data_IF_705200626666
#
_entry.id   IF_705200626666
#
_cell.length_a   1.000
_cell.length_b   1.000
_cell.length_c   1.000
_cell.angle_alpha   90.00
_cell.angle_beta   90.00
_cell.angle_gamma   90.00
#
_symmetry.space_group_name_H-M   'P 1'
#
loop_
_entity.id
_entity.type
_entity.pdbx_description
1 polymer ?
#
# COMPACT_ATOMS: atom_id res chain seq x y z
N UNK A 1 -15.57 -20.74 -3.90
CA UNK A 1 -14.50 -20.04 -2.56
C UNK A 1 -15.53 -19.49 -2.07
N UNK A 2 -15.66 -19.64 -0.70
CA UNK A 2 -17.10 -19.07 -0.18
C UNK A 2 -16.99 -17.90 0.20
N UNK A 3 -16.22 -16.96 0.48
CA UNK A 3 -15.73 -15.85 1.12
C UNK A 3 -15.67 -14.72 -0.60
N UNK A 4 -16.08 -15.42 -1.54
CA UNK A 4 -16.44 -14.43 -2.55
C UNK A 4 -17.35 -15.03 -3.68
N UNK A 5 -18.07 -15.57 -3.08
CA UNK A 5 -19.54 -16.00 -3.92
C UNK A 5 -20.13 -15.24 -4.47
N UNK A 6 -20.18 -13.65 -4.03
CA UNK A 6 -20.74 -12.45 -5.64
C UNK A 6 -20.35 -12.41 -6.39
N UNK A 7 -19.33 -13.23 -6.56
CA UNK A 7 -18.57 -13.01 -8.02
C UNK A 7 -18.78 -13.68 -8.91
N UNK A 8 -19.46 -12.91 -10.03
CA UNK A 8 -20.07 -13.88 -11.55
C UNK A 8 -19.11 -14.90 -12.00
N UNK A 9 -19.79 -16.06 -12.28
CA UNK A 9 -19.15 -17.39 -12.74
C UNK A 9 -17.96 -17.34 -13.35
N UNK A 10 -18.43 -16.27 -14.49
CA UNK A 10 -17.80 -15.68 -15.65
C UNK A 10 -16.53 -14.41 -15.62
N UNK A 11 -16.61 -14.08 -14.02
CA UNK A 11 -15.72 -13.27 -14.00
C UNK A 11 -14.30 -13.87 -13.27
N UNK A 12 -13.06 -13.29 -13.75
CA UNK A 12 -11.37 -13.66 -13.60
C UNK A 12 -10.76 -12.61 -13.29
N UNK A 13 -10.53 -12.24 -11.97
CA UNK A 13 -10.26 -11.34 -11.55
C UNK A 13 -8.90 -11.31 -11.08
N UNK A 14 -7.86 -10.90 -12.10
CA UNK A 14 -6.56 -10.16 -11.98
C UNK A 14 -5.79 -9.23 -11.56
N UNK A 15 -6.31 -8.26 -10.85
CA UNK A 15 -6.09 -6.48 -11.01
C UNK A 15 -5.72 -6.48 -9.30
N UNK A 16 -5.31 -7.47 -8.46
CA UNK A 16 -5.48 -7.41 -7.11
C UNK A 16 -4.34 -6.26 -6.82
N UNK A 17 -3.37 -6.16 -7.60
CA UNK A 17 -2.35 -4.91 -6.99
C UNK A 17 -2.81 -3.56 -7.34
N UNK A 18 -4.16 -3.50 -7.71
CA UNK A 18 -4.70 -2.40 -8.22
C UNK A 18 -5.83 -1.99 -6.90
N UNK A 19 -6.35 -3.10 -6.85
CA UNK A 19 -7.37 -3.19 -5.85
C UNK A 19 -7.82 -5.00 -5.34
N UNK A 20 -7.86 -5.29 -4.10
CA UNK A 20 -7.84 -6.45 -3.58
C UNK A 20 -9.48 -6.46 -3.56
N UNK A 21 -10.12 -8.00 -4.17
CA UNK A 21 -11.83 -7.96 -3.96
C UNK A 21 -11.95 -8.04 -2.46
N UNK A 22 -13.40 -7.84 -1.78
CA UNK A 22 -13.35 -7.78 -0.12
C UNK A 22 -13.97 -9.16 0.08
N UNK A 23 -13.75 -10.13 1.23
CA UNK A 23 -14.38 -11.07 1.37
C UNK A 23 -15.58 -10.88 2.04
N UNK A 24 -16.62 -11.80 2.04
CA UNK A 24 -17.92 -11.36 2.81
C UNK A 24 -18.10 -10.92 3.88
N UNK A 25 -17.31 -11.64 4.51
CA UNK A 25 -17.35 -10.96 5.98
C UNK A 25 -17.07 -9.86 6.26
N UNK A 26 -16.01 -8.89 5.21
CA UNK A 26 -15.66 -7.73 5.38
C UNK A 26 -16.80 -7.20 5.31
N UNK A 27 -17.39 -6.89 3.91
CA UNK A 27 -18.94 -6.81 3.48
C UNK A 27 -20.08 -6.65 4.58
N UNK A 28 -20.12 -7.53 5.14
CA UNK A 28 -21.20 -8.03 6.32
C UNK A 28 -20.64 -7.15 7.01
N UNK A 29 -19.50 -7.09 7.91
CA UNK A 29 -18.77 -5.83 8.93
C UNK A 29 -19.07 -4.26 8.85
N UNK A 30 -18.70 -4.30 7.37
CA UNK A 30 -18.85 -3.10 7.31
C UNK A 30 -21.25 -2.27 7.22
N UNK A 31 -21.81 -3.58 6.73
CA UNK A 31 -23.01 -3.69 6.55
C UNK A 31 -23.75 -3.63 8.17
N UNK A 32 -22.80 -4.22 9.22
CA UNK A 32 -23.20 -4.39 10.44
C UNK A 32 -23.35 -2.40 10.92
N UNK A 33 -22.20 -2.20 10.63
CA UNK A 33 -21.89 -1.02 11.07
C UNK A 33 -22.59 0.45 10.55
N UNK A 34 -23.53 0.32 9.10
CA UNK A 34 -24.03 0.83 8.94
C UNK A 34 -26.23 0.81 9.71
N UNK A 35 -26.37 -0.30 9.76
CA UNK A 35 -27.22 -1.26 9.83
C UNK A 35 -27.93 -1.01 11.71
N UNK A 36 -26.78 -1.56 12.80
CA UNK A 36 -26.80 -1.74 13.73
C UNK A 36 -26.90 -1.24 14.66
N UNK A 37 -25.30 0.08 14.08
CA UNK A 37 -24.40 1.29 15.43
C UNK A 37 -24.08 2.42 14.82
N UNK A 38 -24.70 2.61 13.52
CA UNK A 38 -24.46 3.75 12.76
C UNK A 38 -24.07 5.26 13.59
N UNK A 39 -22.57 5.16 14.23
CA UNK A 39 -22.25 6.39 15.09
C UNK A 39 -21.49 7.12 15.06
N UNK A 40 -21.56 7.81 15.22
CA UNK A 40 -19.72 9.19 15.19
C UNK A 40 -19.28 8.50 16.86
N UNK A 41 -18.22 8.20 16.40
CA UNK A 41 -16.88 7.41 17.52
C UNK A 41 -16.43 8.91 17.86
N UNK A 42 -15.21 9.34 18.85
CA UNK A 42 -14.63 9.79 19.84
C UNK A 42 -15.87 11.37 20.23
N UNK A 43 -15.80 11.56 21.66
CA UNK A 43 -16.02 12.62 22.16
C UNK A 43 -17.75 11.86 22.71
N UNK A 44 -18.14 10.93 22.04
CA UNK A 44 -19.90 10.82 22.40
C UNK A 44 -20.26 9.96 23.55
N UNK A 45 -21.36 9.98 23.93
CA UNK A 45 -21.68 8.99 25.62
C UNK A 45 -22.57 8.22 25.65
N UNK A 46 -23.48 7.64 24.39
CA UNK A 46 -24.19 7.02 24.70
C UNK A 46 -23.70 5.43 23.94
N UNK A 47 -24.49 4.76 23.92
CA UNK A 47 -23.62 3.11 23.72
C UNK A 47 -22.78 2.65 22.15
N UNK A 48 -23.28 3.50 21.06
CA UNK A 48 -22.97 3.05 20.00
C UNK A 48 -21.76 3.91 19.88
N UNK A 49 -21.64 4.96 19.84
CA UNK A 49 -20.15 5.68 20.37
C UNK A 49 -19.26 5.46 20.94
N UNK A 50 -19.36 4.79 22.36
CA UNK A 50 -18.48 3.58 22.87
C UNK A 50 -17.93 2.73 21.91
N UNK A 51 -19.17 1.77 20.93
CA UNK A 51 -19.00 0.78 20.35
C UNK A 51 -18.11 1.22 19.29
N UNK A 52 -18.15 1.91 18.96
CA UNK A 52 -17.36 2.64 17.69
C UNK A 52 -16.02 2.91 17.82
N UNK A 53 -15.30 3.77 19.09
CA UNK A 53 -14.11 3.71 19.73
C UNK A 53 -13.27 3.04 20.48
N UNK A 54 -14.59 1.67 20.98
CA UNK A 54 -13.38 0.88 21.23
C UNK A 54 -13.24 -0.59 20.10
N UNK A 55 -13.74 -0.37 18.80
CA UNK A 55 -13.74 -1.39 17.53
C UNK A 55 -12.52 -0.31 16.78
N UNK A 56 -12.94 1.00 17.04
CA UNK A 56 -11.36 2.04 16.17
C UNK A 56 -10.15 1.58 16.59
N UNK A 57 -10.39 1.17 18.01
CA UNK A 57 -8.95 1.35 19.18
C UNK A 57 -8.49 0.00 18.30
N UNK A 58 -9.58 -1.38 18.83
CA UNK A 58 -8.65 -2.40 18.88
C UNK A 58 -8.49 -2.56 17.05
N UNK A 59 -8.84 -1.81 16.35
CA UNK A 59 -8.19 -1.59 14.70
C UNK A 59 -6.68 -1.11 14.73
N UNK A 60 -6.35 -0.12 15.84
CA UNK A 60 -5.47 -0.07 15.68
C UNK A 60 -4.65 -0.79 16.12
N UNK A 61 -4.62 -1.33 17.82
CA UNK A 61 -4.01 -2.28 17.77
C UNK A 61 -3.80 -3.81 16.90
N UNK A 62 -4.95 -4.05 15.91
CA UNK A 62 -4.63 -5.06 15.42
C UNK A 62 -3.20 -4.72 14.37
N UNK A 63 -3.63 -3.58 13.23
CA UNK A 63 -2.50 -3.30 12.93
C UNK A 63 -1.37 -2.92 13.47
N UNK A 64 -0.78 -2.81 14.61
CA UNK A 64 0.32 -2.52 15.55
C UNK A 64 1.26 -4.13 15.31
N UNK A 65 -0.19 -5.00 15.62
CA UNK A 65 0.26 -6.04 15.83
C UNK A 65 0.43 -7.46 14.95
N UNK A 66 -0.45 -6.75 13.66
CA UNK A 66 0.18 -7.17 12.14
C UNK A 66 1.81 -7.01 11.99
N UNK A 67 2.34 -6.17 12.31
CA UNK A 67 3.69 -5.45 12.40
C UNK A 67 4.55 -5.98 13.45
N UNK A 68 4.21 -6.16 14.25
CA UNK A 68 4.26 -6.59 15.86
C UNK A 68 5.55 -5.60 16.06
N UNK A 69 4.48 -4.28 16.26
CA UNK A 69 4.80 -2.75 16.73
C UNK A 69 4.57 -2.70 17.82
N UNK A 70 4.79 -2.04 18.64
CA UNK A 70 4.25 -1.74 19.69
C UNK A 70 3.67 -0.24 20.28
N UNK A 71 2.54 -0.08 20.31
CA UNK A 71 1.87 0.92 20.75
C UNK A 71 2.68 2.52 21.87
N UNK A 72 3.34 1.93 22.70
CA UNK A 72 4.60 2.55 23.12
C UNK A 72 5.49 3.66 22.48
N UNK A 73 5.43 3.13 21.47
CA UNK A 73 6.59 3.54 20.18
C UNK A 73 6.21 4.07 19.12
N UNK A 74 4.94 3.61 19.22
CA UNK A 74 4.12 3.99 17.48
C UNK A 74 2.55 4.40 17.85
N UNK A 75 1.90 4.90 16.75
CA UNK A 75 0.71 5.01 16.77
C UNK A 75 -0.16 4.95 15.45
N UNK A 76 -1.14 4.45 15.00
CA UNK A 76 -2.11 4.39 13.83
C UNK A 76 -2.58 5.83 13.78
N UNK A 77 -2.34 5.95 12.30
CA UNK A 77 -3.63 7.18 11.87
C UNK A 77 -4.35 7.14 10.96
N UNK A 78 -5.28 6.71 10.36
CA UNK A 78 -6.42 6.67 9.55
C UNK A 78 -6.33 7.87 7.85
N UNK A 79 -6.40 7.26 6.93
CA UNK A 79 -6.33 8.55 5.81
C UNK A 79 -7.33 8.08 4.77
N UNK A 80 -7.53 8.86 3.99
CA UNK A 80 -8.10 8.15 2.44
C UNK A 80 -7.41 6.82 1.58
N UNK A 81 -6.20 6.92 1.58
CA UNK A 81 -4.88 5.97 1.01
C UNK A 81 -3.56 6.66 1.11
N UNK A 82 -2.38 5.43 0.50
CA UNK A 82 -1.28 5.97 0.94
C UNK A 82 -0.80 7.34 0.16
N UNK A 83 -1.60 7.98 -1.17
CA UNK A 83 -0.99 9.03 -1.92
C UNK A 83 -1.58 9.33 -1.05
N UNK A 84 -2.70 10.30 -0.24
CA UNK A 84 -3.19 10.72 0.51
C UNK A 84 -2.09 11.37 1.97
N UNK A 85 -1.97 9.98 2.44
CA UNK A 85 -1.22 10.04 3.26
C UNK A 85 0.26 10.01 3.25
N UNK A 86 1.43 9.60 2.29
CA UNK A 86 2.58 10.18 2.27
C UNK A 86 2.78 11.94 1.59
N UNK A 87 1.17 12.59 1.06
CA UNK A 87 1.48 14.28 0.83
C UNK A 87 1.35 14.52 2.27
N UNK A 88 0.46 14.16 3.00
CA UNK A 88 -0.42 14.62 4.15
C UNK A 88 0.62 14.47 5.33
N UNK A 89 1.59 13.14 5.48
CA UNK A 89 2.90 13.21 6.44
C UNK A 89 4.00 14.28 5.94
N UNK A 90 4.45 14.31 4.16
CA UNK A 90 5.57 15.04 4.40
C UNK A 90 5.22 16.49 3.83
N UNK A 91 3.87 17.19 3.61
CA UNK A 91 3.80 18.11 3.64
C UNK A 91 3.57 19.09 5.24
N UNK A 92 3.57 18.06 6.12
CA UNK A 92 3.68 18.82 7.86
C UNK A 92 5.05 18.58 8.23
N UNK A 93 5.93 18.00 7.49
CA UNK A 93 7.28 17.66 8.02
C UNK A 93 8.34 18.66 8.35
N UNK A 94 8.87 18.67 9.48
CA UNK A 94 10.24 19.98 9.22
C UNK A 94 11.18 18.96 10.01
N UNK A 95 11.99 18.52 9.20
CA UNK A 95 13.22 17.68 9.51
C UNK A 95 14.65 18.55 9.34
N UNK A 96 15.24 18.52 10.41
CA UNK A 96 16.67 18.78 9.80
C UNK A 96 17.65 18.11 8.86
N UNK A 97 17.05 18.07 7.59
CA UNK A 97 17.96 17.53 6.46
C UNK A 97 18.32 18.19 5.54
N UNK A 98 19.43 17.71 4.61
CA UNK A 98 19.89 18.24 3.20
C UNK A 98 19.61 17.69 2.34
N UNK A 99 18.60 16.72 2.56
CA UNK A 99 18.61 15.53 1.17
C UNK A 99 17.57 14.89 1.23
N UNK A 100 16.51 14.42 0.14
CA UNK A 100 15.26 13.32 0.21
C UNK A 100 15.95 12.37 -0.75
N UNK A 101 16.06 11.09 -0.37
CA UNK A 101 16.19 10.33 -1.32
C UNK A 101 15.22 9.00 -1.24
N UNK A 102 14.97 8.93 -2.71
CA UNK A 102 14.43 7.76 -3.10
C UNK A 102 14.59 6.65 -3.99
N UNK A 103 13.83 5.75 -4.74
CA UNK A 103 14.13 4.84 -5.84
C UNK A 103 13.61 5.37 -7.16
N UNK A 104 14.17 4.87 -7.91
CA UNK A 104 13.57 4.38 -9.44
C UNK A 104 12.41 4.09 -9.38
N UNK A 105 12.13 3.17 -8.96
CA UNK A 105 10.51 2.10 -9.25
C UNK A 105 9.84 2.11 -8.67
N UNK A 106 9.91 3.50 -7.95
CA UNK A 106 8.51 4.13 -6.92
C UNK A 106 7.10 4.48 -7.95
N UNK A 107 6.35 3.82 -6.76
CA UNK A 107 4.71 4.30 -7.54
C UNK A 107 5.15 6.04 -7.29
N UNK A 108 3.95 6.29 -8.29
CA UNK A 108 4.07 8.36 -8.74
C UNK A 108 3.10 8.75 -7.08
N UNK A 109 2.90 8.17 -6.53
CA UNK A 109 2.54 8.10 -4.94
C UNK A 109 3.82 8.81 -4.34
N UNK A 110 5.01 8.24 -4.16
CA UNK A 110 6.36 8.32 -3.63
C UNK A 110 7.53 8.86 -4.36
N UNK A 111 7.16 9.03 -5.78
CA UNK A 111 7.94 9.71 -6.19
C UNK A 111 7.70 11.06 -6.64
N UNK A 112 6.55 11.61 -6.63
CA UNK A 112 6.20 12.94 -7.10
C UNK A 112 6.16 13.76 -5.77
N UNK A 113 5.60 12.87 -4.96
CA UNK A 113 5.35 13.54 -3.25
C UNK A 113 6.58 13.99 -2.75
N UNK A 114 8.18 12.77 -3.11
CA UNK A 114 9.15 13.16 -2.53
C UNK A 114 9.61 14.43 -3.94
N UNK A 115 9.54 14.47 -4.99
CA UNK A 115 9.60 15.81 -5.76
C UNK A 115 9.51 16.78 -4.84
N UNK A 116 8.06 17.29 -4.85
CA UNK A 116 7.30 18.48 -4.22
C UNK A 116 7.99 18.89 -2.79
N UNK A 117 8.32 17.64 -1.97
CA UNK A 117 9.11 17.67 -0.65
C UNK A 117 10.34 18.29 -1.07
N UNK A 118 11.22 18.37 -2.00
CA UNK A 118 12.66 18.76 -2.20
C UNK A 118 12.25 19.96 -2.44
N UNK A 119 11.20 20.54 -3.29
CA UNK A 119 11.62 21.98 -3.92
C UNK A 119 10.53 22.82 -2.88
N UNK A 120 9.80 21.96 -2.35
CA UNK A 120 9.35 23.13 -1.00
C UNK A 120 9.87 23.50 0.11
N UNK A 121 10.78 22.59 0.16
CA UNK A 121 12.06 22.49 1.63
C UNK A 121 13.29 23.23 1.05
N UNK A 122 13.75 23.21 -0.20
CA UNK A 122 14.97 24.14 -1.02
C UNK A 122 16.17 23.02 -0.73
N UNK A 123 15.95 21.14 -0.69
CA UNK A 123 16.72 20.50 -0.31
C UNK A 123 17.08 19.40 -1.66
N UNK A 124 18.10 19.07 -1.51
CA UNK A 124 18.14 18.06 -2.89
C UNK A 124 17.42 16.82 -2.96
N UNK A 125 17.68 16.82 -3.83
CA UNK A 125 17.09 14.70 -4.09
C UNK A 125 17.31 14.02 -5.26
N UNK A 126 17.77 13.27 -4.20
CA UNK A 126 18.22 11.97 -4.90
C UNK A 126 17.41 10.76 -4.83
N UNK A 127 17.52 10.16 -6.75
CA UNK A 127 16.90 9.00 -7.16
C UNK A 127 18.23 8.06 -6.99
N UNK A 128 17.85 6.87 -6.35
CA UNK A 128 18.66 5.80 -6.36
C UNK A 128 18.56 4.72 -7.35
N UNK A 129 19.27 3.84 -8.46
CA UNK A 129 18.67 2.53 -8.60
C UNK A 129 18.28 1.59 -7.63
N UNK A 130 17.67 0.30 -8.21
CA UNK A 130 17.67 -1.05 -7.55
C UNK A 130 18.55 -1.59 -7.94
N UNK A 131 19.18 -2.72 -7.40
CA UNK A 131 19.67 -3.93 -7.52
C UNK A 131 18.71 -5.09 -8.36
N UNK A 132 19.30 -5.78 -9.11
CA UNK A 132 17.96 -6.69 -9.63
C UNK A 132 17.87 -7.80 -8.80
N UNK A 133 18.04 -8.23 -7.14
CA UNK A 133 17.48 -8.41 -6.34
C UNK A 133 16.49 -7.80 -5.76
N UNK A 134 15.92 -6.25 -6.07
CA UNK A 134 15.54 -5.36 -5.85
C UNK A 134 15.91 -4.99 -4.26
N UNK A 135 16.88 -4.50 -3.71
CA UNK A 135 17.84 -4.55 -3.11
C UNK A 135 18.00 -2.74 -3.34
N UNK A 136 18.17 -1.87 -2.14
CA UNK A 136 19.15 -0.51 -2.44
C UNK A 136 21.09 -0.64 -1.87
N UNK A 137 21.67 -0.02 -2.76
CA UNK A 137 22.87 -0.19 -1.97
C UNK A 137 22.98 0.49 -0.82
N UNK A 138 23.88 -0.23 0.36
CA UNK A 138 24.01 0.37 1.24
C UNK A 138 25.19 1.30 1.49
N UNK A 139 26.33 1.36 0.29
CA UNK A 139 27.31 2.33 0.09
C UNK A 139 26.44 3.85 0.07
N UNK A 140 25.78 3.89 -0.20
CA UNK A 140 25.02 5.57 0.20
C UNK A 140 25.16 5.97 1.35
N UNK A 141 25.14 7.42 0.98
CA UNK A 141 25.80 8.48 2.18
C UNK A 141 23.87 9.00 2.69
N UNK A 142 23.61 8.32 3.82
CA UNK A 142 21.91 8.26 4.03
C UNK A 142 22.32 9.83 5.40
N UNK A 143 22.96 10.27 5.72
CA UNK A 143 23.68 11.38 7.24
C UNK A 143 22.41 11.95 5.90
N UNK A 144 22.03 13.34 6.84
CA UNK A 144 21.24 14.50 7.15
C UNK A 144 19.98 14.10 5.63
N UNK A 145 19.24 12.78 5.84
CA UNK A 145 18.69 12.58 4.40
C UNK A 145 17.32 12.18 5.30
N UNK A 146 16.08 12.71 4.44
CA UNK A 146 14.88 11.26 4.56
C UNK A 146 14.97 10.44 3.80
N UNK A 147 14.67 9.08 3.75
CA UNK A 147 14.54 8.18 2.49
C UNK A 147 12.95 7.75 2.82
N UNK A 148 12.39 7.58 1.57
CA UNK A 148 11.05 7.16 1.27
C UNK A 148 11.22 6.06 -0.32
N UNK A 149 10.57 5.47 0.51
CA UNK A 149 11.10 4.03 -0.47
C UNK A 149 9.56 2.85 -0.18
N UNK A 150 9.30 2.64 -1.64
CA UNK A 150 8.63 1.02 -1.67
C UNK A 150 9.16 -0.05 -0.93
N UNK A 151 8.40 -0.87 0.11
CA UNK A 151 8.72 -2.04 0.41
C UNK A 151 8.73 -3.30 -0.77
N UNK A 152 7.63 -3.35 -1.21
CA UNK A 152 6.90 -3.90 -2.90
C UNK A 152 6.83 -2.87 -3.95
N UNK A 153 7.18 -3.70 -4.59
CA UNK A 153 6.85 -3.10 -5.99
C UNK A 153 6.02 -3.38 -6.72
N UNK A 154 4.80 -2.26 -7.27
CA UNK A 154 3.51 -2.57 -7.62
C UNK A 154 3.45 -3.28 -8.92
N UNK A 155 4.72 -3.03 -10.18
CA UNK A 155 5.04 -3.23 -11.26
C UNK A 155 5.39 -4.99 -11.38
N UNK A 156 6.34 -5.47 -10.70
CA UNK A 156 7.01 -7.11 -10.61
C UNK A 156 6.91 -7.43 -9.40
N UNK A 157 6.19 -7.19 -8.57
CA UNK A 157 6.12 -7.55 -7.20
C UNK A 157 7.72 -7.82 -6.26
N UNK A 158 8.57 -7.07 -6.61
CA UNK A 158 9.70 -6.96 -6.52
C UNK A 158 10.27 -6.65 -4.89
N UNK A 159 10.80 -7.09 -3.93
CA UNK A 159 10.65 -6.84 -2.10
C UNK A 159 11.72 -5.78 -2.25
N UNK A 160 11.84 -4.98 -1.81
CA UNK A 160 12.80 -4.02 -1.07
C UNK A 160 14.19 -5.31 0.06
N UNK A 161 14.87 -6.41 -0.83
CA UNK A 161 15.20 -7.47 -0.22
C UNK A 161 15.87 -7.14 1.30
N UNK A 162 16.42 -6.19 1.32
CA UNK A 162 17.56 -5.41 2.39
C UNK A 162 16.80 -4.68 2.88
N UNK A 163 15.28 -4.59 3.54
CA UNK A 163 14.65 -3.39 4.13
C UNK A 163 15.45 -3.18 5.53
N UNK A 164 15.51 -4.07 5.92
CA UNK A 164 16.26 -4.20 7.51
C UNK A 164 17.78 -3.83 8.02
N UNK A 165 18.75 -4.00 6.73
CA UNK A 165 19.85 -3.60 6.74
C UNK A 165 19.70 -2.09 6.53
N UNK A 166 19.33 -1.66 5.00
CA UNK A 166 18.55 -0.17 5.06
C UNK A 166 18.35 0.35 6.00
N UNK A 167 17.17 -0.09 7.08
CA UNK A 167 17.04 0.99 7.89
C UNK A 167 17.61 1.22 9.03
N UNK A 168 18.54 -0.12 9.34
CA UNK A 168 19.65 0.13 10.56
C UNK A 168 20.83 1.25 9.89
N UNK A 169 21.20 0.68 8.59
CA UNK A 169 21.80 2.03 8.23
C UNK A 169 21.71 3.18 8.19
N UNK A 170 20.11 4.08 7.41
CA UNK A 170 19.92 4.91 7.84
C UNK A 170 20.07 5.48 9.17
N UNK A 171 19.53 4.65 10.11
CA UNK A 171 19.16 5.15 11.29
C UNK A 171 20.47 5.31 12.06
N UNK A 172 21.93 4.44 11.72
CA UNK A 172 23.26 4.49 12.49
C UNK A 172 23.68 5.97 12.18
N UNK A 173 23.02 6.57 10.28
CA UNK A 173 23.75 7.76 10.36
C UNK A 173 22.99 8.81 10.56
N UNK A 174 22.14 8.74 11.52
CA UNK A 174 20.95 9.68 11.99
C UNK A 174 20.28 10.53 10.91
N UNK A 175 19.88 9.89 9.98
CA UNK A 175 18.43 9.77 8.96
C UNK A 175 17.16 9.24 9.16
N UNK A 176 16.33 9.88 8.43
CA UNK A 176 14.84 9.21 9.01
C UNK A 176 14.29 8.32 7.35
N UNK A 177 13.75 7.28 7.87
CA UNK A 177 13.17 6.61 6.83
C UNK A 177 11.66 6.21 6.98
N UNK A 178 10.86 6.60 5.47
CA UNK A 178 9.41 6.46 5.81
C UNK A 178 9.62 5.06 4.62
N UNK A 179 8.86 4.15 4.80
CA UNK A 179 8.10 2.95 4.07
C UNK A 179 6.80 3.42 2.95
N UNK A 180 7.00 2.78 1.60
CA UNK A 180 5.60 2.89 1.00
C UNK A 180 5.35 1.31 0.96
N UNK A 181 4.05 0.96 1.91
CA UNK A 181 3.79 -0.51 2.22
C UNK A 181 2.58 -0.75 1.60
N UNK A 182 2.29 0.04 0.62
CA UNK A 182 0.97 -0.42 -0.45
C UNK A 182 0.82 -1.51 -0.63
N UNK A 183 1.49 -1.97 -1.46
CA UNK A 183 1.94 -3.65 -1.86
C UNK A 183 2.20 -5.06 -1.04
N UNK A 184 3.05 -4.23 0.04
CA UNK A 184 3.50 -5.13 1.22
C UNK A 184 2.88 -5.52 2.13
N UNK A 185 1.51 -4.61 2.54
CA UNK A 185 0.89 -4.82 3.71
C UNK A 185 0.11 -6.31 3.63
N UNK A 186 -0.94 -6.53 2.65
CA UNK A 186 -1.61 -7.63 2.03
C UNK A 186 -0.76 -8.73 1.88
N UNK A 187 0.39 -8.44 1.21
CA UNK A 187 0.61 -10.15 0.70
C UNK A 187 2.05 -10.22 1.19
N UNK A 188 2.64 -9.47 1.72
CA UNK A 188 4.03 -9.32 2.88
C UNK A 188 4.42 -8.70 3.48
N UNK A 189 3.72 -8.64 4.49
CA UNK A 189 3.50 -7.95 6.22
C UNK A 189 4.37 -8.43 7.16
N UNK A 190 4.81 -9.69 6.66
CA UNK A 190 5.93 -10.32 7.51
C UNK A 190 7.33 -9.35 6.90
N UNK A 191 7.34 -9.10 5.75
CA UNK A 191 8.32 -8.22 5.64
C UNK A 191 8.83 -6.86 6.53
N UNK A 192 7.62 -6.34 6.85
CA UNK A 192 7.55 -5.01 7.81
C UNK A 192 7.61 -5.27 9.25
N UNK A 193 7.29 -6.68 9.78
CA UNK A 193 7.87 -7.07 10.92
C UNK A 193 8.50 -6.68 11.66
N UNK A 194 8.77 -6.17 13.26
CA UNK A 194 9.61 -5.59 13.96
C UNK A 194 10.94 -4.32 13.20
N UNK A 195 10.13 -3.84 12.11
CA UNK A 195 11.28 -2.94 11.19
C UNK A 195 11.03 -1.72 12.05
N UNK A 196 12.30 -0.96 12.34
CA UNK A 196 11.99 0.51 13.07
C UNK A 196 12.13 1.48 12.31
N UNK A 197 11.07 1.64 11.15
CA UNK A 197 11.09 2.67 10.26
C UNK A 197 10.59 4.02 10.96
N UNK A 198 10.67 5.40 10.50
CA UNK A 198 10.00 6.13 11.35
C UNK A 198 8.38 6.33 11.05
N UNK A 199 8.19 6.03 9.48
CA UNK A 199 6.48 5.68 8.95
C UNK A 199 6.31 5.08 8.39
N UNK A 200 5.22 4.08 8.54
CA UNK A 200 4.65 3.07 7.50
C UNK A 200 3.28 3.57 6.90
N UNK A 201 3.55 3.59 5.15
CA UNK A 201 1.77 4.37 4.74
C UNK A 201 1.92 3.13 3.79
N UNK A 202 0.20 3.09 3.94
CA UNK A 202 -0.17 1.86 3.26
C UNK A 202 -1.35 2.46 2.86
N UNK A 203 -2.05 1.23 1.83
CA UNK A 203 -3.82 1.43 1.77
C UNK A 203 -4.50 0.28 2.18
N UNK A 204 -5.13 -0.04 2.75
CA UNK A 204 -6.32 -1.32 3.06
C UNK A 204 -7.11 -1.73 2.25
N UNK A 205 -7.59 -1.63 0.36
CA UNK A 205 -7.97 -1.74 -0.43
C UNK A 205 -7.18 -2.77 -1.15
N UNK A 206 -5.86 -2.62 -0.91
CA UNK A 206 -5.17 -3.65 -1.42
C UNK A 206 -4.63 -5.07 -0.50
N UNK A 207 -5.21 -4.61 0.73
CA UNK A 207 -5.39 -6.42 1.87
C UNK A 207 -6.55 -6.29 2.28
N UNK A 208 -7.47 -6.52 1.03
CA UNK A 208 -8.71 -7.04 1.20
C UNK A 208 -9.66 -6.44 2.19
N UNK A 209 -9.28 -5.04 2.43
CA UNK A 209 -10.30 -4.10 3.01
C UNK A 209 -10.73 -3.01 2.15
N UNK A 210 -12.02 -2.38 3.16
CA UNK A 210 -12.36 -1.34 2.08
C UNK A 210 -11.24 0.07 1.79
N UNK A 211 -11.66 0.83 1.16
CA UNK A 211 -11.40 2.12 0.66
C UNK A 211 -10.47 2.79 1.85
N UNK A 212 -9.42 2.52 2.67
CA UNK A 212 -9.04 3.56 3.36
C UNK A 212 -7.43 3.07 3.67
N UNK A 213 -6.59 4.38 4.04
CA UNK A 213 -5.33 4.56 4.31
C UNK A 213 -4.90 4.40 5.46
N UNK A 214 -3.52 3.63 5.52
CA UNK A 214 -3.23 3.52 7.06
C UNK A 214 -1.41 4.09 7.32
N UNK A 215 -1.68 4.87 7.89
CA UNK A 215 -0.28 5.50 8.83
C UNK A 215 0.16 4.85 10.00
N UNK A 216 1.23 4.36 9.93
CA UNK A 216 1.99 3.98 11.17
C UNK A 216 3.39 4.57 11.81
N UNK A 217 2.96 5.44 12.66
CA UNK A 217 4.23 6.50 13.05
C UNK A 217 5.07 6.54 13.87
N UNK A 218 6.06 6.58 14.28
CA UNK A 218 7.07 6.41 15.45
C UNK A 218 6.59 8.12 16.39
N UNK A 219 6.03 7.65 17.56
CA UNK A 219 5.84 8.90 18.50
C UNK A 219 6.66 9.91 18.75
N UNK A 220 8.34 9.39 18.73
CA UNK A 220 9.32 10.22 18.56
C UNK A 220 9.66 10.87 17.27
N UNK A 221 8.97 10.38 16.36
CA UNK A 221 9.19 11.00 15.13
C UNK A 221 8.07 12.47 14.94
N UNK A 222 6.95 12.14 15.37
CA UNK A 222 5.93 12.63 15.91
C UNK A 222 6.05 14.46 16.46
N UNK A 223 7.58 14.04 16.71
CA UNK A 223 7.83 15.81 17.33
C UNK A 223 8.17 17.11 15.84
N UNK A 224 8.32 16.44 15.07
CA UNK A 224 8.83 16.76 13.64
C UNK A 224 7.54 17.16 12.78
N UNK A 225 6.70 17.08 13.38
CA UNK A 225 5.25 17.20 12.71
C UNK A 225 4.74 18.52 13.24
N UNK A 226 4.04 19.45 12.49
CA UNK A 226 3.34 20.88 12.36
C UNK A 226 2.60 20.69 12.05
N UNK A 227 1.66 20.72 12.33
CA UNK A 227 -0.15 20.19 12.09
C UNK A 227 -0.37 21.55 11.01
N UNK A 228 -0.40 21.19 9.67
CA UNK A 228 -0.65 22.55 9.01
C UNK A 228 -2.71 21.92 8.48
N UNK A 229 -3.10 20.84 8.31
CA UNK A 229 -4.28 21.07 8.00
C UNK A 229 -5.10 19.91 9.32
N UNK A 230 -6.06 21.32 10.21
CA UNK A 230 -6.06 21.07 11.02
C UNK A 230 -7.63 21.38 11.17
N UNK A 231 -8.40 20.98 11.89
CA UNK A 231 -10.33 20.96 12.09
C UNK A 231 -11.25 20.67 13.26
N UNK A 232 -12.16 19.78 13.11
CA UNK A 232 -13.02 19.14 14.06
C UNK A 232 -12.32 18.10 14.42
N UNK A 233 -12.54 17.59 15.80
CA UNK A 233 -11.92 16.33 16.19
C UNK A 233 -10.59 16.73 16.86
N UNK A 234 -9.73 17.91 16.32
CA UNK A 234 -8.00 17.89 16.62
C UNK A 234 -7.48 18.52 18.09
N UNK A 235 -8.56 19.60 18.90
CA UNK A 235 -8.29 20.66 19.79
C UNK A 235 -8.97 19.78 20.69
N UNK A 236 -8.42 20.55 22.07
CA UNK A 236 -8.93 20.98 22.81
C UNK A 236 -9.38 21.79 23.57
N UNK A 237 -8.86 22.80 22.52
CA UNK A 237 -9.59 24.45 23.31
C UNK A 237 -9.50 25.33 21.86
N UNK A 238 -9.96 26.24 21.92
CA UNK A 238 -10.17 27.49 20.65
C UNK A 238 -10.87 28.71 20.99
N UNK A 239 -9.87 29.79 20.77
CA UNK A 239 -10.07 31.05 21.08
C UNK A 239 -9.99 31.84 20.08
N UNK A 240 -9.95 33.23 19.88
CA UNK A 240 -10.73 33.47 18.53
C UNK A 240 -8.95 33.70 17.51
N UNK A 241 -7.78 33.75 18.09
CA UNK A 241 -6.49 34.12 17.05
C UNK A 241 -6.09 32.60 17.47
N UNK A 242 -6.36 31.56 18.50
CA UNK A 242 -5.55 30.68 18.98
C UNK A 242 -6.11 29.28 18.98
N UNK A 243 -5.44 28.26 19.09
CA UNK A 243 -6.14 26.69 19.80
C UNK A 243 -4.71 26.07 19.79
N UNK A 244 -5.37 24.86 20.94
CA UNK A 244 -4.93 24.25 20.97
C UNK A 244 -5.21 22.44 20.94
N UNK A 245 -3.79 22.26 20.11
CA UNK A 245 -4.25 20.06 19.92
C UNK A 245 -4.28 19.46 20.56
N UNK A 246 -5.27 18.38 21.07
CA UNK A 246 -5.44 17.34 21.76
C UNK A 246 -3.34 16.62 21.48
N UNK A 247 -3.56 16.29 23.03
CA UNK A 247 -2.10 15.65 22.76
C UNK A 247 -2.09 14.31 24.02
N UNK A 248 -1.36 13.53 24.00
CA UNK A 248 -1.17 12.01 25.22
C UNK A 248 -0.86 11.08 23.55
N UNK A 249 -2.43 10.68 24.49
CA UNK A 249 -2.71 9.13 23.89
C UNK A 249 -3.91 9.41 22.30
N UNK A 250 -4.19 10.87 22.39
CA UNK A 250 -4.37 11.03 21.03
C UNK A 250 -4.22 11.42 20.33
N UNK A 251 -2.49 11.26 20.20
CA UNK A 251 -1.71 12.13 18.98
C UNK A 251 -2.28 11.74 18.02
N UNK A 252 -2.68 10.13 17.52
CA UNK A 252 -3.01 10.14 16.13
C UNK A 252 -3.72 11.14 15.40
N UNK A 253 -4.99 11.65 16.14
CA UNK A 253 -5.77 13.44 15.74
C UNK A 253 -4.80 13.82 15.07
N UNK A 254 -3.92 14.02 15.14
CA UNK A 254 -2.81 15.02 13.68
C UNK A 254 -3.06 14.93 12.69
N UNK A 255 -3.89 13.89 12.37
CA UNK A 255 -3.96 13.38 10.85
C UNK A 255 -5.30 13.17 10.67
N UNK A 256 -5.84 13.13 11.23
CA UNK A 256 -7.38 12.55 11.58
C UNK A 256 -8.62 13.62 11.84
N UNK A 257 -7.96 14.96 10.90
CA UNK A 257 -9.00 15.81 10.98
C UNK A 257 -10.92 15.55 10.20
N UNK A 258 -11.65 16.00 11.15
CA UNK A 258 -13.10 16.01 10.95
C UNK A 258 -13.49 14.60 11.67
N UNK A 259 -14.77 13.96 10.64
CA UNK A 259 -15.49 12.82 10.85
C UNK A 259 -14.61 11.99 9.78
N UNK A 260 -14.36 10.75 10.63
CA UNK A 260 -13.44 10.03 10.21
C UNK A 260 -14.64 8.72 9.46
N UNK A 261 -14.04 7.71 8.42
CA UNK A 261 -14.80 6.60 7.94
C UNK A 261 -14.59 5.13 9.02
N UNK A 262 -15.44 5.69 9.85
CA UNK A 262 -15.40 4.50 10.82
C UNK A 262 -16.18 3.40 10.39
N UNK A 263 -16.89 3.10 9.62
CA UNK A 263 -17.45 1.89 9.19
C UNK A 263 -15.98 0.99 8.38
N UNK A 264 -15.76 1.70 7.60
CA UNK A 264 -14.21 1.10 6.93
C UNK A 264 -13.09 0.80 7.97
N UNK A 265 -13.15 1.36 9.19
CA UNK A 265 -11.90 1.32 9.68
C UNK A 265 -12.30 0.30 10.67
N UNK A 266 -13.54 0.04 11.29
CA UNK A 266 -14.09 -1.51 11.63
C UNK A 266 -14.15 -2.54 10.41
N UNK A 267 -14.51 -2.07 10.15
CA UNK A 267 -14.32 -3.35 8.43
C UNK A 267 -13.22 -3.69 8.31
N UNK A 268 -12.01 -2.69 8.45
CA UNK A 268 -10.88 -3.19 8.50
C UNK A 268 -9.73 -4.49 8.89
N UNK A 269 -10.08 -3.79 10.38
CA UNK A 269 -9.84 -5.24 11.30
C UNK A 269 -10.55 -6.60 10.94
N UNK A 270 -11.78 -7.19 10.49
CA UNK A 270 -12.48 -8.02 10.16
C UNK A 270 -11.77 -8.66 8.84
N UNK A 271 -10.22 -7.76 7.91
CA UNK A 271 -9.87 -7.80 6.88
C UNK A 271 -8.52 -8.57 7.19
N UNK A 272 -8.18 -8.08 8.48
CA UNK A 272 -6.48 -8.59 8.74
C UNK A 272 -7.03 -9.58 9.49
N UNK A 273 -7.80 -10.13 10.33
CA UNK A 273 -8.24 -10.68 10.96
C UNK A 273 -8.78 -12.44 10.16
N UNK A 274 -9.18 -11.72 9.17
CA UNK A 274 -9.07 -12.91 7.68
C UNK A 274 -8.43 -12.96 7.28
N UNK A 275 -7.35 -12.28 6.97
CA UNK A 275 -5.97 -12.23 5.95
C UNK A 275 -5.20 -13.56 6.96
N UNK A 276 -4.84 -13.22 8.31
CA UNK A 276 -4.25 -13.67 8.91
C UNK A 276 -4.33 -15.46 8.88
N UNK A 277 -5.80 -15.43 9.12
CA UNK A 277 -6.34 -17.14 8.83
C UNK A 277 -5.88 -17.71 7.59
N UNK A 278 -5.77 -17.14 6.48
CA UNK A 278 -5.26 -17.75 5.35
C UNK A 278 -4.16 -18.33 5.17
N UNK A 279 -4.52 -19.79 4.58
CA UNK A 279 -3.08 -20.25 4.47
C UNK A 279 -2.82 -20.93 3.17
N UNK A 280 -3.14 -20.01 2.03
CA UNK A 280 -3.33 -20.14 0.54
C UNK A 280 -1.97 -19.45 -0.41
N UNK A 281 -0.99 -18.72 0.93
CA UNK A 281 0.25 -18.86 0.20
C UNK A 281 0.90 -18.93 -1.17
N UNK A 282 0.80 -20.66 -0.51
CA UNK A 282 1.84 -21.69 -1.29
C UNK A 282 0.94 -21.70 -2.95
N UNK A 283 -0.14 -21.96 -2.87
CA UNK A 283 -1.22 -21.80 -4.05
C UNK A 283 -0.86 -20.31 -4.71
N UNK A 284 -1.00 -19.39 -4.26
CA UNK A 284 -0.44 -17.85 -4.93
C UNK A 284 0.76 -18.46 -5.86
N UNK A 285 1.72 -18.51 -5.18
CA UNK A 285 3.40 -18.66 -5.52
C UNK A 285 3.21 -19.97 -6.51
N UNK A 286 2.34 -20.88 -6.29
CA UNK A 286 2.11 -21.77 -7.48
C UNK A 286 1.62 -21.61 -8.90
N UNK A 287 0.35 -20.46 -8.90
CA UNK A 287 -0.37 -19.67 -9.86
C UNK A 287 0.64 -18.88 -10.63
N UNK A 288 1.40 -18.21 -9.74
CA UNK A 288 2.40 -16.91 -9.52
C UNK A 288 3.66 -17.79 -10.80
N UNK A 289 4.31 -18.83 -10.48
CA UNK A 289 5.54 -19.54 -11.47
C UNK A 289 4.47 -20.03 -12.57
N UNK A 290 3.40 -20.46 -12.69
CA UNK A 290 2.59 -21.22 -13.70
C UNK A 290 2.40 -20.11 -14.97
N UNK A 291 1.93 -18.66 -14.43
CA UNK A 291 1.73 -17.83 -15.21
C UNK A 291 3.26 -17.09 -15.56
N UNK A 292 4.06 -17.08 -14.72
CA UNK A 292 5.12 -16.52 -15.54
C UNK A 292 6.04 -17.23 -16.09
N UNK A 293 6.17 -18.81 -16.12
CA UNK A 293 6.47 -19.53 -17.27
C UNK A 293 5.94 -19.67 -18.66
N UNK A 294 4.88 -19.75 -18.09
CA UNK A 294 4.02 -19.58 -19.06
C UNK A 294 3.85 -18.33 -20.66
N UNK A 295 3.77 -17.45 -19.82
CA UNK A 295 4.47 -16.10 -20.44
C UNK A 295 5.94 -16.05 -21.13
N UNK A 296 6.90 -16.52 -20.81
CA UNK A 296 8.16 -17.10 -20.87
C UNK A 296 8.37 -17.73 -22.71
N UNK A 297 7.08 -18.80 -22.73
CA UNK A 297 7.30 -19.15 -23.88
C UNK A 297 6.29 -19.22 -25.02
N UNK A 298 5.80 -17.73 -25.08
CA UNK A 298 5.06 -16.98 -25.38
C UNK A 298 6.04 -16.18 -26.71
N UNK A 299 5.75 -16.88 -27.56
CA UNK A 299 7.08 -15.52 -28.65
C UNK A 299 6.57 -14.23 -29.17
N UNK A 300 7.42 -13.29 -29.06
CA UNK A 300 6.96 -11.90 -29.04
C UNK A 300 6.20 -11.14 -27.66
N UNK A 301 6.10 -12.36 -26.36
CA UNK A 301 6.07 -11.62 -25.30
C UNK A 301 7.22 -11.72 -24.30
N UNK A 302 7.47 -10.46 -23.69
CA UNK A 302 9.08 -9.66 -23.15
C UNK A 302 8.39 -10.04 -21.69
N UNK A 303 8.86 -10.36 -20.57
CA UNK A 303 8.38 -10.28 -19.27
C UNK A 303 9.09 -9.98 -18.75
N UNK A 304 8.80 -8.58 -17.99
CA UNK A 304 9.63 -7.65 -16.86
C UNK A 304 10.08 -8.85 -15.62
N UNK A 305 9.39 -9.64 -15.09
CA UNK A 305 10.05 -9.98 -14.15
C UNK A 305 11.07 -10.58 -14.26
N UNK A 306 11.98 -10.56 -13.25
CA UNK A 306 13.31 -12.11 -13.16
C UNK A 306 13.20 -13.04 -12.94
N UNK A 307 11.88 -12.82 -11.66
CA UNK A 307 11.53 -14.13 -10.91
C UNK A 307 10.03 -14.18 -11.16
N UNK A 308 9.58 -15.22 -10.65
CA UNK A 308 7.96 -15.35 -10.46
C UNK A 308 7.59 -14.64 -9.08
N UNK A 309 6.60 -14.03 -9.16
CA UNK A 309 5.79 -13.07 -8.52
C UNK A 309 4.50 -12.88 -8.64
N UNK A 310 3.53 -12.67 -7.68
CA UNK A 310 2.50 -12.58 -7.57
C UNK A 310 1.57 -11.48 -8.76
N UNK A 311 2.79 -10.83 -9.13
CA UNK A 311 1.98 -9.01 -9.83
C UNK A 311 3.76 -9.85 -10.77
N UNK A 312 3.03 -9.48 -12.00
CA UNK A 312 4.02 -10.26 -13.24
C UNK A 312 2.95 -9.05 -14.42
N UNK A 313 4.21 -8.74 -14.71
CA UNK A 313 4.15 -7.55 -15.60
C UNK A 313 5.18 -7.63 -17.11
N UNK A 314 3.96 -7.41 -18.57
CA UNK A 314 4.58 -8.11 -20.03
C UNK A 314 4.35 -7.31 -20.91
N UNK A 315 5.19 -7.05 -22.11
CA UNK A 315 4.74 -6.42 -23.45
C UNK A 315 4.87 -7.43 -24.05
N UNK A 316 4.20 -6.89 -25.43
CA UNK A 316 4.18 -7.86 -26.78
C UNK A 316 5.04 -6.92 -27.87
N UNK A 317 6.10 -7.84 -28.10
CA UNK A 317 6.77 -6.72 -29.69
C UNK A 317 5.31 -6.20 -30.87
N UNK A 318 4.88 -6.10 -30.69
CA UNK A 318 3.75 -5.95 -31.83
C UNK A 318 2.23 -5.61 -31.00
N UNK A 319 1.68 -6.62 -30.31
CA UNK A 319 0.11 -6.02 -29.93
C UNK A 319 0.42 -5.09 -28.53
N UNK A 320 -0.65 -4.36 -29.23
CA UNK A 320 -0.83 -2.81 -27.83
C UNK A 320 -1.25 -3.38 -26.92
N UNK A 321 -0.54 -3.06 -25.76
CA UNK A 321 -0.94 -3.59 -24.46
C UNK A 321 -2.65 -3.28 -23.83
N UNK A 322 -2.90 -2.21 -24.45
CA UNK A 322 -4.35 -1.98 -24.39
C UNK A 322 -5.56 -2.57 -25.12
N UNK A 323 -5.04 -3.37 -26.22
CA UNK A 323 -5.54 -3.98 -26.99
C UNK A 323 -5.77 -5.41 -26.78
N UNK A 324 -4.88 -5.67 -26.17
CA UNK A 324 -4.20 -7.48 -25.13
C UNK A 324 -5.16 -7.01 -23.97
N UNK A 325 -5.41 -6.19 -23.31
CA UNK A 325 -6.51 -6.26 -22.09
C UNK A 325 -7.56 -6.14 -22.31
N UNK A 326 -8.09 -5.82 -23.83
CA UNK A 326 -9.70 -5.09 -24.10
C UNK A 326 -9.91 -7.05 -24.13
N UNK A 327 -9.55 -7.72 -25.06
CA UNK A 327 -9.66 -8.33 -25.41
C UNK A 327 -9.55 -9.99 -24.64
N UNK A 328 -8.75 -9.54 -23.04
CA UNK A 328 -9.04 -10.50 -22.12
C UNK A 328 -10.48 -10.25 -21.49
N UNK A 329 -10.52 -8.64 -21.19
CA UNK A 329 -12.16 -8.02 -20.91
C UNK A 329 -13.31 -8.82 -21.51
N UNK A 330 -13.11 -9.03 -23.00
CA UNK A 330 -13.91 -9.23 -23.97
C UNK A 330 -14.78 -10.96 -23.61
N UNK A 331 -13.62 -11.78 -22.83
CA UNK A 331 -13.96 -12.76 -22.54
C UNK A 331 -13.92 -13.13 -20.85
N UNK A 332 -14.09 -11.47 -20.39
CA UNK A 332 -14.57 -11.78 -18.28
C UNK A 332 -13.01 -11.67 -17.58
N UNK A 333 -11.68 -11.42 -18.05
CA UNK A 333 -10.82 -12.03 -17.74
C UNK A 333 -10.48 -10.31 -17.25
N UNK A 334 -10.03 -9.36 -16.22
CA UNK A 334 -10.17 -8.51 -15.69
C UNK A 334 -8.34 -8.05 -15.29
N UNK A 335 -7.64 -7.27 -16.52
CA UNK A 335 -6.16 -7.03 -15.89
C UNK A 335 -5.97 -5.99 -15.98
N UNK A 336 -4.82 -5.20 -15.85
CA UNK A 336 -4.18 -3.85 -16.02
C UNK A 336 -3.41 -3.71 -17.25
N UNK A 337 -3.37 -2.52 -17.86
CA UNK A 337 -2.67 -1.84 -19.08
C UNK A 337 -2.61 -0.55 -18.70
N UNK A 338 -0.58 -0.67 -18.88
CA UNK A 338 -0.34 1.21 -19.05
C UNK A 338 0.81 0.78 -18.48
N UNK A 339 1.03 2.10 -17.65
CA UNK A 339 2.76 2.29 -16.65
C UNK A 339 2.05 2.34 -15.12
N UNK A 340 1.10 1.53 -14.79
CA UNK A 340 0.42 1.38 -13.34
C UNK A 340 1.33 2.15 -12.42
N UNK A 341 1.39 3.64 -12.63
CA UNK A 341 1.58 4.66 -11.87
C UNK A 341 3.60 4.43 -11.68
N UNK A 342 3.80 4.40 -12.28
CA UNK A 342 5.33 4.10 -12.15
C UNK A 342 5.83 4.43 -13.44
N UNK A 343 5.65 4.94 -13.82
CA UNK A 343 6.01 6.16 -15.51
C UNK A 343 7.56 6.53 -15.52
N UNK A 344 7.88 7.02 -14.44
CA UNK A 344 9.28 7.39 -14.49
C UNK A 344 9.99 6.21 -14.86
N UNK A 345 10.04 5.12 -14.15
CA UNK A 345 10.62 3.54 -14.30
C UNK A 345 10.62 3.50 -15.54
N UNK A 346 8.81 3.06 -16.13
CA UNK A 346 8.87 2.07 -17.20
C UNK A 346 9.03 3.18 -18.48
N UNK A 347 8.93 4.45 -18.71
CA UNK A 347 8.77 4.77 -19.47
C UNK A 347 10.22 6.00 -19.46
N UNK A 348 11.19 6.42 -18.58
CA UNK A 348 11.86 7.49 -18.71
C UNK A 348 13.42 6.23 -18.63
N UNK A 349 13.30 4.93 -17.18
CA UNK A 349 14.67 4.59 -17.33
C UNK A 349 14.33 3.30 -18.48
N UNK A 350 13.48 2.50 -18.47
CA UNK A 350 13.59 1.66 -18.97
C UNK A 350 13.25 1.61 -20.48
N UNK A 351 12.58 2.63 -21.15
CA UNK A 351 11.95 2.92 -22.49
C UNK A 351 11.24 1.87 -23.10
N UNK A 352 10.46 1.59 -21.77
CA UNK A 352 9.47 0.39 -22.21
C UNK A 352 7.62 1.04 -23.07
N UNK A 353 7.41 0.19 -24.05
CA UNK A 353 5.62 0.38 -24.10
C UNK A 353 5.26 0.46 -22.85
N UNK A 354 3.81 0.56 -23.54
CA UNK A 354 2.57 0.25 -21.83
C UNK A 354 2.79 -1.16 -22.26
N UNK A 355 2.17 -1.88 -21.00
CA UNK A 355 2.34 -3.11 -20.07
C UNK A 355 1.08 -3.76 -19.79
N UNK A 356 0.73 -4.95 -20.20
CA UNK A 356 -0.02 -5.80 -19.31
C UNK A 356 0.44 -6.14 -17.87
N UNK A 357 -0.44 -5.96 -17.05
CA UNK A 357 -0.24 -6.08 -15.58
C UNK A 357 -1.29 -7.22 -14.77
N UNK A 358 -0.53 -8.72 -14.78
CA UNK A 358 -1.79 -9.79 -14.16
C UNK A 358 -1.41 -9.89 -12.71
N UNK A 359 -2.33 -9.38 -12.15
CA UNK A 359 -1.96 -9.70 -10.39
C UNK A 359 -2.94 -10.65 -9.40
N UNK A 360 -2.79 -11.52 -9.16
CA UNK A 360 -3.21 -12.69 -8.47
C UNK A 360 -3.47 -12.28 -6.88
N UNK A 361 -4.74 -12.72 -6.70
CA UNK A 361 -5.28 -12.29 -5.21
C UNK A 361 -5.81 -14.01 -4.42
N UNK A 362 -5.84 -14.17 -3.18
CA UNK A 362 -6.55 -15.48 -2.43
C UNK A 362 -8.28 -15.78 -3.07
N UNK A 363 -8.83 -15.00 -3.94
CA UNK A 363 -9.39 -15.31 -4.86
C UNK A 363 -9.51 -16.11 -5.91
N UNK A 364 -8.06 -16.34 -6.42
CA UNK A 364 -7.87 -16.84 -8.01
C UNK A 364 -7.75 -18.35 -7.37
N UNK A 365 -8.53 -18.92 -8.35
CA UNK A 365 -8.59 -20.64 -8.90
C UNK A 365 -7.72 -21.14 -10.02
N UNK A 366 -7.30 -22.42 -9.60
CA UNK A 366 -7.06 -23.19 -11.15
C UNK A 366 -7.32 -22.59 -12.40
N UNK A 367 -9.03 -22.87 -12.02
CA UNK A 367 -10.11 -22.07 -13.64
C UNK A 367 -9.53 -21.26 -13.77
N UNK A 368 -9.18 -19.99 -12.94
CA UNK A 368 -9.28 -18.74 -13.80
C UNK A 368 -7.47 -18.79 -14.27
N UNK A 369 -6.55 -19.69 -13.84
CA UNK A 369 -5.47 -19.15 -14.10
C UNK A 369 -5.29 -20.10 -15.36
N UNK A 370 -5.98 -21.57 -15.74
CA UNK A 370 -6.25 -21.97 -16.96
C UNK A 370 -6.92 -21.51 -17.90
N UNK A 371 -7.68 -20.62 -18.00
CA UNK A 371 -8.78 -19.26 -18.56
C UNK A 371 -7.74 -18.67 -19.15
N UNK A 372 -6.88 -17.86 -18.11
CA UNK A 372 -6.22 -16.71 -18.54
C UNK A 372 -5.45 -17.44 -19.80
N UNK A 373 -4.33 -18.43 -19.32
CA UNK A 373 -3.55 -19.01 -20.17
C UNK A 373 -4.52 -19.63 -21.89
N UNK A 374 -5.09 -19.98 -21.66
CA UNK A 374 -5.94 -20.62 -22.93
C UNK A 374 -6.67 -19.47 -23.60
N UNK A 375 -7.10 -18.23 -23.03
CA UNK A 375 -7.19 -17.06 -23.91
C UNK A 375 -6.11 -16.05 -24.36
N UNK A 376 -5.13 -16.09 -23.46
CA UNK A 376 -3.50 -15.05 -23.54
C UNK A 376 -3.00 -16.30 -24.85
N UNK A 377 -2.94 -17.56 -24.97
CA UNK A 377 -2.85 -18.15 -26.09
C UNK A 377 -3.48 -17.99 -27.22
N UNK A 378 -4.74 -17.58 -27.74
CA UNK A 378 -5.37 -17.41 -28.40
C UNK A 378 -5.37 -15.67 -29.22
N UNK A 379 -4.68 -14.80 -28.19
CA UNK A 379 -4.44 -13.35 -28.55
C UNK A 379 -3.10 -13.04 -28.83
N UNK A 380 -2.17 -14.14 -28.70
CA UNK A 380 -0.95 -14.22 -29.09
C UNK A 380 -0.15 -14.81 -30.86
N UNK A 381 -1.40 -15.88 -30.75
CA UNK A 381 -1.39 -16.38 -31.97
C UNK A 381 -1.77 -15.45 -33.46
#
# INVERSE_FOLDING_TARGET
>A
MEDFKYLPENAHYFDSACQSLRPQCVIDALNEYYTDYNSCGERVKYAWGKQVDELVEETREAVLDLLKLKSKHYFVSFTLNTTYGLNLLLSQLELPIKKIITSEIEHNSVFLSTMTFAEKNGINRVVLPREADGSLSLDNDFSNSLVVVNAVSNIDGRRLENIAALVKKVKKQGGFIILDCAQALGSNYELLQKIPADAFVASAHKMYAPSLGVMIVRKDFAKYIKSSFVGGGMVSSVKQDSFEMLAGDEIHTIFEPGLQAWGEIIAFKTAIDWLKKQKKKSQIDEFSKDIFEFLKTQKGVNVLNEKATPVISFYHDKLDAHLIAQALSDEGIMVRSGYFCAHYYLKEVLNLPHLVRISIGLHNTREDVDKLKQVLERVFE
#
